data_IF_827686309061
#
_entry.id   IF_827686309061
#
_cell.length_a   1.000
_cell.length_b   1.000
_cell.length_c   1.000
_cell.angle_alpha   90.00
_cell.angle_beta   90.00
_cell.angle_gamma   90.00
#
_symmetry.space_group_name_H-M   'P 1'
#
loop_
_entity.id
_entity.type
_entity.pdbx_description
1 polymer ?
#
# COMPACT_ATOMS: atom_id res chain seq x y z
N UNK A 1 11.71 -9.07 -6.73
CA UNK A 1 12.36 -10.21 -6.35
C UNK A 1 11.29 -10.81 -4.88
N UNK A 2 11.37 -12.55 -5.51
CA UNK A 2 10.58 -13.40 -4.01
C UNK A 2 11.60 -13.09 -2.92
N UNK A 3 12.27 -12.36 -1.98
CA UNK A 3 12.61 -12.39 -1.14
C UNK A 3 12.43 -11.75 0.30
N UNK A 4 12.98 -11.93 1.48
CA UNK A 4 12.28 -11.55 3.00
C UNK A 4 12.55 -9.65 2.63
N UNK A 5 13.11 -9.24 2.18
CA UNK A 5 13.71 -7.75 1.55
C UNK A 5 12.63 -7.09 0.84
N UNK A 6 12.25 -8.03 -0.22
CA UNK A 6 10.87 -7.83 -1.07
C UNK A 6 9.85 -7.49 -0.68
N UNK A 7 9.73 -7.88 0.71
CA UNK A 7 8.12 -8.21 1.41
C UNK A 7 8.18 -6.74 2.79
N UNK A 8 9.44 -7.03 3.50
CA UNK A 8 10.09 -6.12 4.56
C UNK A 8 9.91 -4.49 3.81
N UNK A 9 10.49 -4.61 3.04
CA UNK A 9 10.40 -3.01 2.06
C UNK A 9 9.11 -2.66 1.97
N UNK A 10 8.09 -2.81 1.23
CA UNK A 10 6.76 -2.63 1.26
C UNK A 10 5.46 -2.31 2.25
N UNK A 11 6.28 -3.94 2.52
CA UNK A 11 5.32 -3.53 4.15
C UNK A 11 5.71 -2.56 5.44
N UNK A 12 6.83 -2.02 5.06
CA UNK A 12 7.26 -0.91 6.09
C UNK A 12 6.69 -0.07 5.39
N UNK A 13 6.82 0.85 4.13
CA UNK A 13 5.79 2.02 3.71
C UNK A 13 4.75 1.89 3.77
N UNK A 14 3.92 0.93 3.63
CA UNK A 14 2.44 0.37 3.97
C UNK A 14 2.01 0.75 5.31
N UNK A 15 2.73 -0.09 6.51
CA UNK A 15 2.92 0.26 7.95
C UNK A 15 3.41 1.89 8.51
N UNK A 16 4.07 2.30 7.76
CA UNK A 16 4.25 3.84 8.31
C UNK A 16 3.51 4.71 7.94
N UNK A 17 3.00 4.81 6.68
CA UNK A 17 1.53 5.51 6.02
C UNK A 17 0.72 5.05 6.85
N UNK A 18 0.09 3.97 6.75
CA UNK A 18 -1.19 3.60 7.86
C UNK A 18 -0.80 4.45 9.37
N UNK A 19 0.18 3.87 9.89
CA UNK A 19 0.32 4.58 11.39
C UNK A 19 -0.03 5.89 11.39
N UNK A 20 1.03 6.73 9.98
CA UNK A 20 0.98 8.00 10.41
C UNK A 20 -0.79 8.32 9.99
N UNK A 21 -1.49 8.04 9.06
CA UNK A 21 -2.96 8.05 8.76
C UNK A 21 -3.58 8.17 9.81
N UNK A 22 -3.55 6.98 11.06
CA UNK A 22 -4.42 6.58 11.88
C UNK A 22 -4.01 7.87 12.93
N UNK A 23 -2.97 8.77 12.76
CA UNK A 23 -3.27 9.54 13.96
C UNK A 23 -3.40 11.16 12.90
N UNK A 24 -3.10 10.97 12.00
CA UNK A 24 -3.49 12.78 11.24
C UNK A 24 -4.91 12.48 10.99
N UNK A 25 -5.36 11.81 10.55
CA UNK A 25 -7.19 11.73 10.25
C UNK A 25 -8.30 11.67 11.55
N UNK A 26 -7.73 11.50 12.96
CA UNK A 26 -8.52 12.29 14.11
C UNK A 26 -7.90 13.22 14.28
N UNK A 27 -6.87 13.74 14.44
CA UNK A 27 -6.52 15.14 14.21
C UNK A 27 -7.03 16.07 13.93
N UNK A 28 -6.90 15.78 12.08
CA UNK A 28 -7.23 16.71 11.52
C UNK A 28 -9.13 16.70 12.03
N UNK A 29 -9.92 15.92 12.38
CA UNK A 29 -11.70 15.71 12.25
C UNK A 29 -11.82 16.46 13.52
N UNK A 30 -10.86 16.77 14.56
CA UNK A 30 -10.90 17.21 15.79
C UNK A 30 -10.37 18.72 15.81
N UNK A 31 -9.46 19.08 15.22
CA UNK A 31 -9.21 20.27 14.80
C UNK A 31 -10.63 21.13 13.89
N UNK A 32 -10.95 20.46 12.92
CA UNK A 32 -12.23 21.11 12.23
C UNK A 32 -13.22 21.17 12.87
N UNK A 33 -13.75 20.70 13.83
CA UNK A 33 -14.39 20.45 15.15
C UNK A 33 -14.15 21.77 16.38
N UNK A 34 -12.99 22.54 16.07
CA UNK A 34 -12.62 23.38 16.60
C UNK A 34 -12.63 24.86 15.68
N UNK A 35 -13.47 25.68 16.69
CA UNK A 35 -14.04 26.84 15.25
C UNK A 35 -12.90 27.88 14.77
N UNK A 36 -11.48 27.53 14.63
CA UNK A 36 -10.31 28.14 13.87
C UNK A 36 -9.94 27.34 12.48
N UNK A 37 -10.96 27.53 11.63
CA UNK A 37 -11.03 27.13 10.79
C UNK A 37 -9.73 27.35 9.12
N UNK A 38 -9.45 28.50 9.08
CA UNK A 38 -8.67 28.55 7.98
C UNK A 38 -7.07 28.01 7.81
N UNK A 39 -6.45 28.45 9.22
CA UNK A 39 -5.14 27.83 9.54
C UNK A 39 -4.77 26.31 9.64
N UNK A 40 -5.44 26.27 10.46
CA UNK A 40 -5.68 24.74 10.28
C UNK A 40 -5.96 23.92 8.96
N UNK A 41 -6.98 24.32 8.34
CA UNK A 41 -6.91 23.72 7.03
C UNK A 41 -5.95 23.48 5.99
N UNK A 42 -5.15 24.64 5.92
CA UNK A 42 -3.95 24.96 5.31
C UNK A 42 -2.78 24.38 5.23
N UNK A 43 -2.75 24.06 6.53
CA UNK A 43 -1.85 23.34 7.39
C UNK A 43 -1.95 21.63 7.13
N UNK A 44 -3.20 21.47 6.82
CA UNK A 44 -3.11 19.26 6.47
C UNK A 44 -3.28 19.74 5.33
N UNK A 45 -3.55 20.34 4.27
CA UNK A 45 -3.17 20.35 2.59
C UNK A 45 -2.15 20.75 2.56
N UNK A 46 -1.22 21.50 3.24
CA UNK A 46 0.70 21.25 2.97
C UNK A 46 0.86 19.87 3.66
N UNK A 47 0.51 18.98 4.32
CA UNK A 47 0.91 18.23 4.80
C UNK A 47 0.79 17.20 3.52
N UNK A 48 -0.73 17.13 3.06
CA UNK A 48 -0.91 16.33 1.52
C UNK A 48 -0.39 15.77 0.77
N UNK A 49 0.27 17.94 0.58
CA UNK A 49 1.31 18.16 -0.94
C UNK A 49 2.51 17.43 -0.31
N UNK A 50 2.89 17.68 0.95
CA UNK A 50 4.43 17.16 1.12
C UNK A 50 4.50 15.47 0.85
N UNK A 51 3.35 14.66 1.45
CA UNK A 51 2.98 13.03 1.28
C UNK A 51 2.96 12.65 -0.42
N UNK A 52 2.17 13.71 -1.08
CA UNK A 52 2.39 14.07 -2.64
C UNK A 52 3.50 13.83 -2.85
N UNK A 53 4.20 14.54 -2.74
CA UNK A 53 5.81 14.78 -2.88
C UNK A 53 6.49 13.48 -2.55
N UNK A 54 6.45 13.05 -1.05
CA UNK A 54 7.14 11.46 -0.94
C UNK A 54 6.80 10.40 -1.87
N UNK A 55 5.73 10.41 -2.11
CA UNK A 55 5.21 9.23 -3.27
C UNK A 55 5.70 9.33 -4.64
N UNK A 56 5.94 10.75 -5.38
CA UNK A 56 6.69 10.91 -6.14
C UNK A 56 7.77 10.52 -6.03
N UNK A 57 9.08 10.82 -5.20
CA UNK A 57 10.51 10.71 -4.99
C UNK A 57 10.69 9.03 -4.84
N UNK A 58 9.80 8.85 -3.80
CA UNK A 58 10.33 6.90 -3.78
C UNK A 58 9.62 5.91 -5.23
N UNK A 59 8.76 6.95 -5.56
CA UNK A 59 8.30 6.13 -7.24
C UNK A 59 9.17 6.29 -7.98
N UNK A 60 9.70 7.50 -8.24
CA UNK A 60 10.78 7.50 -8.94
C UNK A 60 12.23 6.64 -8.73
N UNK A 61 12.63 6.98 -7.39
CA UNK A 61 13.64 6.05 -7.15
C UNK A 61 13.42 4.54 -6.90
N UNK A 62 12.27 3.44 -7.02
CA UNK A 62 11.48 2.46 -7.04
C UNK A 62 11.58 2.23 -8.47
N UNK A 63 10.77 3.16 -9.83
CA UNK A 63 11.46 3.03 -11.19
C UNK A 63 12.39 3.12 -11.28
N UNK A 64 13.61 3.79 -11.23
CA UNK A 64 14.58 3.59 -11.32
C UNK A 64 15.74 2.55 -10.96
N UNK A 65 15.51 2.39 -9.61
CA UNK A 65 16.22 1.06 -9.40
C UNK A 65 15.63 -0.40 -10.24
N UNK A 66 14.08 -0.69 -10.19
CA UNK A 66 14.05 -1.75 -11.17
C UNK A 66 14.40 -1.57 -12.11
N UNK A 67 14.31 -0.41 -12.86
CA UNK A 67 14.72 -0.71 -14.54
C UNK A 67 16.20 -0.62 -14.87
N UNK A 68 17.30 0.45 -13.59
CA UNK A 68 18.55 0.23 -14.32
C UNK A 68 19.45 0.22 -12.80
N UNK A 69 19.62 -0.97 -12.44
CA UNK A 69 20.51 -1.75 -10.97
C UNK A 69 21.03 -2.56 -12.17
N UNK A 70 22.38 -3.41 -11.87
CA UNK A 70 23.13 -4.08 -12.80
C UNK A 70 22.83 -5.34 -13.60
N UNK A 71 21.80 -5.52 -13.03
CA UNK A 71 20.37 -6.72 -13.24
C UNK A 71 18.84 -6.06 -13.31
N UNK A 72 18.94 -4.79 -14.40
CA UNK A 72 17.66 -4.07 -14.50
C UNK A 72 17.45 -4.72 -15.59
N UNK A 73 16.09 -4.35 -16.57
CA UNK A 73 16.14 -4.55 -17.73
C UNK A 73 16.27 -3.59 -18.80
N UNK A 74 16.71 -2.43 -18.59
CA UNK A 74 17.55 -1.25 -18.70
C UNK A 74 16.28 -1.02 -20.15
N UNK A 75 14.76 -0.49 -19.88
CA UNK A 75 13.99 -0.34 -20.78
C UNK A 75 13.66 -1.31 -21.94
N UNK A 76 14.48 -2.73 -21.84
CA UNK A 76 14.08 -3.51 -22.75
C UNK A 76 12.90 -4.53 -22.49
N UNK A 77 11.82 -4.11 -22.84
CA UNK A 77 10.72 -5.02 -22.76
C UNK A 77 11.26 -6.35 -23.13
N UNK A 78 11.59 -6.95 -24.63
CA UNK A 78 11.60 -8.20 -25.08
C UNK A 78 13.33 -8.20 -25.57
N UNK A 79 13.70 -9.03 -25.56
CA UNK A 79 15.03 -9.56 -26.15
C UNK A 79 15.58 -10.78 -26.74
N UNK A 80 16.20 -10.99 -27.73
CA UNK A 80 16.58 -11.65 -28.34
C UNK A 80 15.42 -11.97 -29.75
N UNK A 81 15.94 -13.05 -30.66
CA UNK A 81 15.25 -13.20 -32.39
C UNK A 81 13.74 -13.65 -31.37
N UNK A 82 13.23 -14.30 -30.41
CA UNK A 82 12.16 -15.27 -29.93
C UNK A 82 11.30 -14.18 -29.61
N UNK A 83 11.49 -12.77 -29.21
CA UNK A 83 11.08 -11.28 -28.72
C UNK A 83 10.73 -12.33 -27.19
N UNK A 84 11.66 -12.81 -26.40
CA UNK A 84 11.62 -13.41 -24.77
C UNK A 84 11.55 -12.55 -23.71
N UNK A 85 10.53 -12.36 -23.19
CA UNK A 85 10.26 -11.42 -21.88
C UNK A 85 11.21 -10.96 -21.28
N UNK A 86 11.78 -9.47 -20.91
CA UNK A 86 12.78 -9.77 -20.17
C UNK A 86 12.43 -8.89 -18.95
N UNK A 87 13.00 -9.80 -17.57
CA UNK A 87 12.75 -9.48 -16.48
C UNK A 87 11.28 -8.96 -16.00
N UNK A 88 9.97 -9.42 -16.69
CA UNK A 88 8.60 -9.00 -16.33
C UNK A 88 8.32 -8.59 -14.71
N UNK A 89 8.82 -9.22 -14.05
CA UNK A 89 8.64 -8.98 -12.23
C UNK A 89 9.03 -7.19 -12.17
N UNK A 90 10.15 -6.84 -12.65
CA UNK A 90 10.65 -5.44 -12.49
C UNK A 90 9.59 -4.92 -13.36
N UNK A 91 8.94 -5.02 -14.66
CA UNK A 91 8.14 -4.13 -15.37
C UNK A 91 6.82 -3.71 -13.96
N UNK A 92 6.33 -4.72 -13.68
CA UNK A 92 5.20 -5.18 -13.13
C UNK A 92 5.40 -4.02 -11.53
N UNK A 93 6.63 -4.51 -10.97
CA UNK A 93 7.04 -3.33 -9.77
C UNK A 93 7.13 -1.57 -10.78
N UNK A 94 7.75 -1.48 -11.47
CA UNK A 94 7.74 -0.19 -12.32
C UNK A 94 6.52 0.60 -12.49
N UNK A 95 5.28 -0.47 -13.05
CA UNK A 95 4.12 -0.36 -13.61
C UNK A 95 3.66 0.08 -11.87
N UNK A 96 3.66 -0.82 -11.24
CA UNK A 96 3.20 -0.57 -9.62
C UNK A 96 3.66 1.17 -9.14
N UNK A 97 4.95 1.01 -8.94
CA UNK A 97 5.60 2.45 -8.72
C UNK A 97 4.96 3.88 -9.57
N UNK A 98 4.81 3.40 -10.84
CA UNK A 98 4.55 5.17 -11.21
C UNK A 98 2.48 5.13 -11.04
N UNK A 99 2.15 3.93 -10.96
CA UNK A 99 0.78 4.84 -10.68
C UNK A 99 1.07 5.25 -9.33
N UNK A 100 1.20 4.83 -8.01
CA UNK A 100 1.88 5.43 -7.05
C UNK A 100 2.19 7.03 -6.88
N UNK A 101 3.04 6.94 -7.89
CA UNK A 101 3.67 8.34 -8.43
C UNK A 101 2.61 9.30 -8.75
N UNK A 102 1.95 9.12 -9.68
CA UNK A 102 0.85 9.64 -10.36
C UNK A 102 -0.37 10.26 -9.54
N UNK A 103 -0.66 9.38 -8.39
CA UNK A 103 -1.27 9.55 -7.47
C UNK A 103 -0.49 11.01 -6.20
N UNK A 104 0.78 10.87 -6.41
CA UNK A 104 1.42 11.97 -5.38
C UNK A 104 1.25 13.16 -6.26
N UNK A 105 1.47 13.20 -7.72
CA UNK A 105 1.51 14.08 -8.49
C UNK A 105 0.30 15.06 -8.44
N UNK A 106 -0.71 14.17 -8.36
CA UNK A 106 -2.35 15.25 -8.54
C UNK A 106 -2.64 15.17 -6.63
N UNK A 107 -1.96 14.60 -5.99
CA UNK A 107 -2.06 15.33 -4.19
C UNK A 107 -1.22 16.74 -4.48
N UNK A 108 -0.09 16.19 -4.93
CA UNK A 108 0.54 17.81 -5.23
C UNK A 108 -0.02 19.05 -5.88
N UNK A 109 -0.78 19.14 -6.76
CA UNK A 109 -1.47 19.09 -7.57
C UNK A 109 -2.96 20.01 -7.15
N UNK A 110 -3.43 19.19 -6.42
CA UNK A 110 -4.48 19.36 -6.04
C UNK A 110 -4.51 20.82 -4.55
N UNK A 111 -3.12 20.27 -4.08
CA UNK A 111 -2.71 21.94 -3.39
C UNK A 111 -2.21 22.90 -3.76
N UNK A 112 -1.57 22.86 -5.35
CA UNK A 112 -1.20 24.08 -5.82
C UNK A 112 -2.13 24.64 -7.11
N UNK A 113 -3.28 24.04 -7.19
CA UNK A 113 -4.05 24.64 -7.89
C UNK A 113 -5.15 23.90 -7.91
N UNK A 114 -6.01 25.40 -7.93
CA UNK A 114 -7.63 25.14 -7.60
C UNK A 114 -8.73 24.62 -8.53
N UNK A 115 -8.08 24.27 -9.51
CA UNK A 115 -8.42 23.88 -11.20
C UNK A 115 -8.98 22.67 -11.21
N UNK A 116 -7.91 21.46 -9.83
CA UNK A 116 -8.42 20.18 -9.71
C UNK A 116 -9.48 20.00 -8.90
N UNK A 117 -10.44 18.99 -10.03
CA UNK A 117 -11.50 18.30 -9.17
C UNK A 117 -11.77 18.30 -7.92
N UNK A 118 -12.62 18.01 -7.10
CA UNK A 118 -12.57 17.81 -6.02
C UNK A 118 -12.67 16.07 -5.70
N UNK A 119 -11.81 15.23 -5.45
CA UNK A 119 -11.82 13.79 -4.97
C UNK A 119 -11.28 12.83 -6.06
N UNK A 120 -10.17 14.39 -6.77
CA UNK A 120 -9.42 13.50 -7.79
C UNK A 120 -8.47 12.80 -7.58
N UNK A 121 -7.76 12.81 -5.87
CA UNK A 121 -6.82 12.65 -4.89
C UNK A 121 -6.94 11.37 -4.49
N UNK A 122 -8.44 11.38 -3.84
CA UNK A 122 -8.71 10.20 -3.45
C UNK A 122 -8.82 9.19 -4.73
N UNK A 123 -9.33 9.37 -5.58
CA UNK A 123 -9.51 8.73 -6.92
C UNK A 123 -8.32 7.73 -7.43
N UNK A 124 -7.61 9.03 -7.70
CA UNK A 124 -6.02 8.07 -8.22
C UNK A 124 -5.04 7.61 -6.91
N UNK A 125 -5.44 7.48 -5.81
CA UNK A 125 -4.72 6.97 -4.93
C UNK A 125 -5.71 5.27 -4.92
N UNK A 126 -7.00 5.59 -4.92
CA UNK A 126 -7.48 4.34 -5.28
C UNK A 126 -7.43 3.62 -6.40
N UNK A 127 -7.12 3.82 -7.54
CA UNK A 127 -7.07 3.67 -8.81
C UNK A 127 -5.23 2.87 -8.50
N UNK A 128 -4.68 3.55 -7.74
CA UNK A 128 -3.12 3.09 -7.43
C UNK A 128 -2.81 1.65 -6.99
N UNK A 129 -3.98 1.75 -5.53
CA UNK A 129 -3.81 0.42 -4.73
C UNK A 129 -4.99 -0.54 -5.58
N UNK A 130 -5.89 -0.41 -6.68
CA UNK A 130 -6.72 -1.43 -7.44
C UNK A 130 -5.21 -2.12 -8.42
N UNK A 131 -4.75 -1.10 -8.88
CA UNK A 131 -3.25 -1.65 -9.95
C UNK A 131 -2.63 -2.09 -8.97
N UNK A 132 -1.84 -2.38 -8.00
CA UNK A 132 -1.10 -2.98 -7.26
C UNK A 132 -1.97 -4.57 -6.83
N UNK A 133 -3.64 -4.11 -7.10
CA UNK A 133 -3.75 -5.82 -6.55
C UNK A 133 -3.93 -6.34 -7.68
N UNK A 134 -4.55 -5.84 -8.59
CA UNK A 134 -4.57 -6.38 -10.38
C UNK A 134 -3.48 -6.88 -10.71
N UNK A 135 -1.92 -6.04 -10.14
CA UNK A 135 -0.56 -6.65 -10.73
C UNK A 135 -0.21 -8.07 -9.62
N UNK A 136 -0.82 -7.87 -8.13
CA UNK A 136 -0.61 -8.66 -7.22
C UNK A 136 -1.16 -10.11 -7.45
N UNK A 137 -2.33 -10.22 -8.26
CA UNK A 137 -3.31 -11.56 -7.90
C UNK A 137 -2.66 -12.38 -9.63
N UNK A 138 -1.91 -11.46 -10.66
CA UNK A 138 -1.45 -12.27 -11.44
C UNK A 138 0.41 -12.71 -11.06
N UNK A 139 0.83 -12.56 -9.74
CA UNK A 139 1.98 -12.76 -9.57
C UNK A 139 1.43 -14.13 -9.05
N UNK A 140 0.88 -13.87 -7.87
CA UNK A 140 0.34 -14.73 -7.09
C UNK A 140 -0.11 -16.17 -7.91
N UNK A 141 -1.09 -16.21 -9.15
CA UNK A 141 -0.83 -17.73 -9.75
C UNK A 141 0.23 -18.51 -9.67
N UNK A 142 -0.07 -20.08 -9.70
CA UNK A 142 0.58 -21.03 -9.46
C UNK A 142 2.03 -20.87 -8.50
N UNK A 143 2.00 -20.37 -7.47
CA UNK A 143 2.63 -20.71 -6.51
C UNK A 143 1.58 -21.93 -5.37
N UNK A 144 2.95 -22.95 -4.49
CA UNK A 144 2.54 -22.81 -4.03
C UNK A 144 0.98 -22.98 -2.71
N UNK A 145 0.37 -23.98 -2.21
CA UNK A 145 -0.28 -24.01 -1.53
C UNK A 145 -0.59 -22.85 -0.77
N UNK A 146 0.42 -22.84 0.36
CA UNK A 146 0.78 -21.75 1.14
C UNK A 146 1.01 -20.36 0.70
N UNK A 147 1.77 -20.26 0.08
CA UNK A 147 2.24 -19.24 -0.57
C UNK A 147 1.00 -18.11 -1.20
N UNK A 148 0.61 -19.10 -1.89
CA UNK A 148 -0.75 -18.50 -2.82
C UNK A 148 -1.97 -18.49 -1.68
N UNK A 149 -1.83 -18.51 -0.32
CA UNK A 149 -2.82 -18.92 0.32
C UNK A 149 -2.91 -17.01 1.38
N UNK A 150 -1.67 -17.40 1.85
CA UNK A 150 -1.43 -15.97 2.16
C UNK A 150 -0.92 -14.44 1.49
N UNK A 151 -0.80 -15.20 0.69
CA UNK A 151 -1.04 -13.51 -0.56
C UNK A 151 -2.20 -13.12 -0.70
N UNK A 152 -3.16 -14.08 -0.97
CA UNK A 152 -4.57 -14.44 -1.69
C UNK A 152 -5.19 -13.10 0.26
N UNK A 153 -4.91 -13.91 1.10
CA UNK A 153 -5.36 -12.42 1.87
C UNK A 153 -4.75 -11.12 2.24
N UNK A 154 -3.36 -11.08 2.03
CA UNK A 154 -3.23 -9.65 1.94
C UNK A 154 -4.00 -9.28 0.55
N UNK A 155 -4.33 -9.53 -0.81
CA UNK A 155 -5.17 -9.05 -2.06
C UNK A 155 -6.42 -8.60 -0.93
N UNK A 156 -7.23 -9.39 -0.45
CA UNK A 156 -8.10 -8.57 0.24
C UNK A 156 -8.12 -7.57 0.82
N UNK A 157 -6.89 -7.09 1.83
CA UNK A 157 -6.62 -6.04 2.48
C UNK A 157 -6.27 -4.77 1.10
N UNK A 158 -5.95 -5.29 0.49
CA UNK A 158 -5.79 -3.86 -0.97
C UNK A 158 -7.01 -4.04 -1.68
N UNK A 159 -7.79 -4.53 -1.73
CA UNK A 159 -8.99 -4.56 -2.34
C UNK A 159 -9.81 -3.83 -1.63
N UNK A 160 -9.79 -4.45 -0.49
CA UNK A 160 -10.76 -3.61 0.68
C UNK A 160 -10.30 -1.98 1.06
N UNK A 161 -8.95 -1.85 0.73
CA UNK A 161 -8.44 -0.28 0.76
C UNK A 161 -8.93 0.70 -0.44
N UNK A 162 -8.62 -0.09 -1.66
CA UNK A 162 -8.90 0.46 -2.77
C UNK A 162 -10.99 1.17 -3.16
N UNK A 163 -11.56 0.20 -2.85
CA UNK A 163 -12.94 -0.25 -2.20
C UNK A 163 -12.75 1.25 -1.31
N UNK A 164 -12.78 1.24 0.04
CA UNK A 164 -12.66 2.45 0.91
C UNK A 164 -12.45 3.89 0.41
N UNK A 165 -11.00 3.77 -0.22
CA UNK A 165 -10.18 4.90 -0.92
C UNK A 165 -11.57 5.55 -2.23
N UNK A 166 -12.12 4.63 -2.97
CA UNK A 166 -12.95 5.15 -3.79
C UNK A 166 -14.37 5.99 -3.19
N UNK A 167 -14.74 5.28 -1.75
CA UNK A 167 -16.01 5.55 -1.57
C UNK A 167 -15.82 6.83 -0.59
N UNK A 168 -14.59 7.36 -0.58
CA UNK A 168 -14.05 8.71 0.70
C UNK A 168 -14.20 9.86 -1.34
N UNK A 169 -14.10 9.50 -2.64
CA UNK A 169 -14.44 10.16 -3.89
C UNK A 169 -15.91 10.98 -3.70
N UNK A 170 -16.95 10.36 -2.87
CA UNK A 170 -17.98 10.21 -2.88
C UNK A 170 -18.75 10.71 -1.00
N UNK A 171 -18.29 9.81 -0.47
CA UNK A 171 -18.16 10.46 0.54
C UNK A 171 -17.02 11.27 1.26
N UNK A 172 -16.80 12.28 0.77
CA UNK A 172 -15.69 13.32 1.81
C UNK A 172 -15.41 13.97 3.18
N UNK A 173 -14.46 13.63 3.36
CA UNK A 173 -13.87 14.05 5.00
C UNK A 173 -14.96 12.84 5.99
N UNK A 174 -15.27 11.97 5.57
CA UNK A 174 -15.91 10.71 6.56
C UNK A 174 -15.17 10.52 7.10
N UNK A 175 -14.94 10.56 8.35
CA UNK A 175 -13.40 10.03 9.43
C UNK A 175 -13.70 8.56 9.49
N UNK A 176 -14.62 7.91 9.11
CA UNK A 176 -15.08 6.55 9.48
C UNK A 176 -14.15 5.88 8.39
N UNK A 177 -15.02 6.62 7.15
CA UNK A 177 -13.65 5.64 5.85
C UNK A 177 -12.14 6.26 5.91
N UNK A 178 -12.09 7.12 6.53
CA UNK A 178 -10.26 7.72 6.40
C UNK A 178 -9.56 7.07 7.47
N UNK A 179 -10.13 6.31 8.78
CA UNK A 179 -9.73 5.77 9.88
C UNK A 179 -10.02 4.28 9.18
N UNK A 180 -10.91 4.14 8.06
CA UNK A 180 -11.08 2.33 7.89
C UNK A 180 -9.63 1.96 6.83
N UNK A 181 -9.43 3.52 6.10
CA UNK A 181 -8.27 2.87 4.92
C UNK A 181 -7.21 2.98 5.89
N UNK A 182 -6.72 3.76 6.75
CA UNK A 182 -5.63 3.47 7.18
C UNK A 182 -5.59 2.65 7.93
N UNK A 183 -6.29 1.81 8.23
CA UNK A 183 -6.79 0.29 9.40
C UNK A 183 -6.00 -0.40 8.28
N UNK A 184 -6.73 -0.82 6.90
CA UNK A 184 -6.28 -1.05 6.28
C UNK A 184 -5.40 -1.35 5.83
N UNK A 185 -4.49 -0.31 5.50
CA UNK A 185 -2.89 0.17 5.41
C UNK A 185 -2.11 -0.14 6.18
N UNK A 186 -2.29 0.08 7.62
CA UNK A 186 -1.61 -1.00 8.67
C UNK A 186 -1.53 -2.61 8.45
N UNK A 187 -2.76 -3.13 8.43
CA UNK A 187 -2.72 -4.23 7.96
C UNK A 187 -2.04 -4.88 6.54
N UNK A 188 -2.49 -4.12 5.55
CA UNK A 188 -1.52 -4.55 4.66
C UNK A 188 0.15 -4.37 4.81
N UNK A 189 0.62 -3.19 5.70
CA UNK A 189 1.60 -3.67 5.94
C UNK A 189 2.09 -4.54 7.00
N UNK A 190 1.81 -4.89 7.73
CA UNK A 190 1.78 -5.45 8.68
C UNK A 190 1.83 -7.06 8.07
N UNK A 191 1.22 -7.21 7.41
CA UNK A 191 1.02 -8.71 6.54
C UNK A 191 2.03 -9.26 5.63
N UNK A 192 2.23 -7.87 4.75
CA UNK A 192 3.74 -8.29 4.44
C UNK A 192 5.02 -8.91 4.82
N UNK A 193 4.79 -8.18 5.84
CA UNK A 193 5.97 -8.20 7.29
C UNK A 193 5.98 -9.84 7.34
N UNK A 194 4.69 -10.48 7.86
CA UNK A 194 4.18 -11.52 8.15
C UNK A 194 4.44 -12.34 6.96
N UNK A 195 3.95 -12.24 5.69
CA UNK A 195 4.67 -12.77 4.55
C UNK A 195 6.00 -13.16 4.17
N UNK A 196 6.60 -12.28 4.48
CA UNK A 196 7.80 -12.24 4.52
C UNK A 196 8.84 -13.29 5.51
N UNK A 197 8.09 -13.24 6.91
CA UNK A 197 8.49 -13.93 7.75
C UNK A 197 8.82 -15.23 7.27
N UNK A 198 7.22 -15.99 7.16
CA UNK A 198 6.40 -17.42 7.02
C UNK A 198 7.35 -17.87 6.11
N UNK A 199 7.54 -17.35 4.73
CA UNK A 199 8.21 -17.76 3.31
C UNK A 199 9.67 -17.88 3.82
N UNK A 200 10.33 -16.83 4.80
CA UNK A 200 11.93 -16.75 4.15
C UNK A 200 13.05 -17.00 5.59
N UNK A 201 11.74 -16.83 6.59
CA UNK A 201 12.57 -17.47 7.86
C UNK A 201 13.70 -17.06 8.15
N UNK A 202 13.50 -15.31 8.45
CA UNK A 202 14.61 -14.37 8.25
C UNK A 202 15.70 -14.58 9.04
N UNK A 203 15.13 -15.44 10.81
CA UNK A 203 16.38 -15.69 11.82
C UNK A 203 16.49 -16.95 11.71
N UNK A 204 16.63 -17.74 10.75
CA UNK A 204 16.92 -19.24 10.59
C UNK A 204 16.28 -20.41 11.54
N UNK A 205 14.96 -19.80 11.56
CA UNK A 205 13.74 -20.85 12.10
C UNK A 205 13.22 -22.58 10.54
N UNK A 206 12.96 -22.77 11.17
CA UNK A 206 11.99 -24.17 10.70
C UNK A 206 11.11 -23.41 9.35
N UNK A 207 11.37 -24.07 8.01
CA UNK A 207 10.26 -23.68 7.08
C UNK A 207 9.13 -24.36 7.44
N UNK A 208 8.13 -23.93 6.86
CA UNK A 208 7.13 -23.99 6.87
C UNK A 208 6.56 -24.98 5.75
N UNK A 209 5.57 -26.05 6.53
CA UNK A 209 4.75 -27.57 5.64
C UNK A 209 3.94 -26.75 4.43
N UNK A 210 4.53 -26.59 3.23
CA UNK A 210 3.27 -25.77 2.30
C UNK A 210 1.82 -26.76 1.94
N UNK A 211 1.88 -27.29 2.45
CA UNK A 211 0.67 -29.00 2.10
C UNK A 211 -0.02 -28.82 3.77
N UNK A 212 0.68 -28.47 4.67
CA UNK A 212 -0.26 -28.71 5.95
C UNK A 212 -1.21 -27.59 5.63
N UNK A 213 -2.71 -28.17 5.81
CA UNK A 213 -3.50 -27.32 5.92
C UNK A 213 -3.66 -27.05 7.32
N UNK A 214 -3.20 -27.64 8.13
CA UNK A 214 -3.42 -26.44 10.03
C UNK A 214 -2.44 -25.06 9.91
N UNK A 215 -1.71 -25.29 8.92
CA UNK A 215 -0.53 -23.90 8.72
C UNK A 215 -1.86 -22.72 7.54
N UNK A 216 -2.40 -23.22 7.08
CA UNK A 216 -3.57 -22.31 6.53
C UNK A 216 -4.62 -21.96 7.48
N UNK A 217 -5.31 -22.73 8.17
CA UNK A 217 -6.00 -22.44 9.41
C UNK A 217 -5.33 -21.72 10.18
N UNK A 218 -4.49 -21.90 10.89
CA UNK A 218 -3.30 -20.82 11.87
C UNK A 218 -3.21 -19.43 11.19
N UNK A 219 -2.78 -19.10 9.75
CA UNK A 219 -2.55 -17.88 9.50
C UNK A 219 -3.78 -17.54 8.87
N UNK A 220 -4.53 -17.37 8.72
CA UNK A 220 -6.29 -17.17 8.59
C UNK A 220 -6.55 -16.54 10.17
N UNK A 221 -6.02 -17.34 11.21
CA UNK A 221 -5.99 -16.90 12.35
C UNK A 221 -5.66 -15.51 12.46
N UNK A 222 -3.74 -15.33 12.57
CA UNK A 222 -3.18 -14.54 12.47
C UNK A 222 -3.72 -13.40 11.68
N UNK A 223 -4.22 -13.31 10.18
CA UNK A 223 -4.46 -12.46 9.68
C UNK A 223 -5.84 -11.76 10.00
N UNK A 224 -6.52 -12.47 11.25
CA UNK A 224 -7.40 -11.70 12.09
C UNK A 224 -7.14 -11.12 12.95
N UNK A 225 -6.08 -11.46 13.50
CA UNK A 225 -5.02 -10.91 14.74
C UNK A 225 -4.55 -9.44 14.37
N UNK A 226 -4.09 -9.29 13.23
CA UNK A 226 -3.88 -7.95 12.59
C UNK A 226 -4.68 -6.90 12.02
N UNK A 227 -6.55 -7.69 12.23
CA UNK A 227 -7.29 -6.42 11.93
C UNK A 227 -7.97 -6.30 13.29
N UNK A 228 -7.96 -7.23 14.46
CA UNK A 228 -8.05 -7.13 15.49
C UNK A 228 -6.70 -5.83 16.12
N UNK A 229 -5.68 -6.02 15.64
CA UNK A 229 -4.77 -4.98 16.31
C UNK A 229 -5.02 -3.57 15.70
N UNK A 230 -4.97 -3.90 14.26
CA UNK A 230 -5.29 -2.22 13.54
C UNK A 230 -6.47 -2.15 14.16
N UNK A 231 -7.44 -2.49 14.46
CA UNK A 231 -8.39 -1.50 15.21
C UNK A 231 -8.16 -1.05 16.90
N UNK A 232 -7.48 -1.83 17.21
CA UNK A 232 -7.11 -1.53 18.82
C UNK A 232 -6.17 0.40 18.38
N UNK A 233 -5.26 0.24 17.61
CA UNK A 233 -4.26 1.12 17.01
C UNK A 233 -5.36 2.40 16.43
N UNK A 234 -6.20 2.41 15.59
CA UNK A 234 -7.17 3.66 15.60
C UNK A 234 -7.76 3.24 16.73
N UNK A 235 -8.24 2.78 17.33
CA UNK A 235 -9.31 3.32 18.95
C UNK A 235 -8.05 4.01 19.73
N UNK A 236 -7.17 3.63 19.70
CA UNK A 236 -6.17 4.33 20.71
C UNK A 236 -5.87 5.45 20.22
N UNK A 237 -5.27 5.83 18.80
CA UNK A 237 -5.40 7.31 18.44
C UNK A 237 -6.20 7.99 17.79
N UNK A 238 -7.89 7.54 18.01
CA UNK A 238 -8.65 8.08 18.14
C UNK A 238 -9.61 9.06 19.34
N UNK A 239 -8.48 8.58 20.35
CA UNK A 239 -8.61 9.05 21.93
C UNK A 239 -7.36 9.66 22.66
N UNK A 240 -6.82 10.41 21.75
CA UNK A 240 -5.58 11.30 21.86
C UNK A 240 -6.27 12.54 21.64
#
# INVERSE_FOLDING_TARGET
>A
MANFKGHALPGSFFLLFGLWWSVKYPLQHLSQKVKKKSHRIYCFQRVDAIEGGIKIIFALIGMLAEQFVPDGPHLYLYSGENRDWVKLMNWQHTTMYLFYGLSGVVDVFTYVSQVVPRGLDRLMLSVAVFVEGCLFYYHVLHRPMLDQHIHSLLLIAIFSGACSTMLEVFLRDNIVLEMFRAGVTIIQGTWFWQIGVVLFQPWGGPMWDEQDHSNIMFLTMCFCWHWAAAVTVLALNYNL
#
